data_IF_596765934162
#
_entry.id   IF_596765934162
#
_cell.length_a   1.000
_cell.length_b   1.000
_cell.length_c   1.000
_cell.angle_alpha   90.00
_cell.angle_beta   90.00
_cell.angle_gamma   90.00
#
_symmetry.space_group_name_H-M   'P 1'
#
loop_
_entity.id
_entity.type
_entity.pdbx_description
1 polymer ?
#
# COMPACT_ATOMS: atom_id res chain seq x y z
N UNK A 1 -13.57 6.89 -13.12
CA UNK A 1 -12.42 5.79 -12.36
C UNK A 1 -11.87 7.14 -11.53
N UNK A 2 -11.07 6.32 -10.33
CA UNK A 2 -10.91 6.97 -9.32
C UNK A 2 -9.89 6.20 -8.37
N UNK A 3 -9.83 6.93 -7.14
CA UNK A 3 -8.76 6.30 -5.95
C UNK A 3 -9.25 5.42 -4.88
N UNK A 4 -9.81 4.59 -4.34
CA UNK A 4 -10.24 4.37 -2.83
C UNK A 4 -9.18 3.92 -1.98
N UNK A 5 -9.46 4.80 -0.80
CA UNK A 5 -8.55 4.10 0.30
C UNK A 5 -9.15 3.37 1.57
N UNK A 6 -8.56 2.96 2.05
CA UNK A 6 -9.08 1.54 3.27
C UNK A 6 -8.09 1.86 4.19
N UNK A 7 -8.56 2.43 5.47
CA UNK A 7 -7.63 2.93 6.40
C UNK A 7 -7.57 1.69 7.39
N UNK A 8 -7.56 0.32 6.99
CA UNK A 8 -7.72 -0.66 7.52
C UNK A 8 -7.21 -2.03 7.33
N UNK A 9 -6.30 -2.58 7.56
CA UNK A 9 -5.85 -3.78 7.83
C UNK A 9 -6.98 -5.11 7.37
N UNK A 10 -8.04 -4.68 7.95
CA UNK A 10 -9.06 -5.78 7.20
C UNK A 10 -10.05 -5.25 6.49
N UNK A 11 -10.06 -3.66 5.75
CA UNK A 11 -10.98 -3.03 5.30
C UNK A 11 -10.04 -3.92 3.56
N UNK A 12 -10.70 -4.16 2.80
CA UNK A 12 -10.81 -4.73 1.33
C UNK A 12 -11.51 -4.34 0.42
N UNK A 13 -11.35 -4.17 -1.00
CA UNK A 13 -11.82 -4.19 -1.89
C UNK A 13 -13.61 -4.58 -2.20
N UNK A 14 -14.72 -4.07 -2.00
CA UNK A 14 -15.75 -4.73 -2.23
C UNK A 14 -15.94 -5.83 -3.03
N UNK A 15 -17.10 -6.55 -3.32
CA UNK A 15 -17.43 -7.58 -4.24
C UNK A 15 -17.18 -7.13 -5.60
N UNK A 16 -18.33 -6.47 -5.66
CA UNK A 16 -18.09 -5.28 -6.92
C UNK A 16 -16.91 -4.44 -7.70
N UNK A 17 -15.98 -4.32 -6.72
CA UNK A 17 -15.07 -3.67 -6.78
C UNK A 17 -13.72 -4.84 -7.37
N UNK A 18 -13.60 -6.01 -6.82
CA UNK A 18 -13.00 -6.81 -7.33
C UNK A 18 -13.73 -7.18 -8.74
N UNK A 19 -14.84 -7.40 -8.45
CA UNK A 19 -15.34 -7.92 -9.90
C UNK A 19 -14.81 -6.73 -11.35
N UNK A 20 -15.15 -5.53 -11.04
CA UNK A 20 -15.11 -4.63 -11.62
C UNK A 20 -13.85 -4.30 -12.19
N UNK A 21 -12.36 -4.23 -11.44
CA UNK A 21 -11.24 -3.83 -11.53
C UNK A 21 -10.10 -4.44 -11.52
N UNK A 22 -10.35 -6.00 -10.72
CA UNK A 22 -9.77 -6.79 -10.27
C UNK A 22 -10.11 -8.12 -10.85
N UNK A 23 -10.01 -7.98 -11.74
CA UNK A 23 -10.07 -9.28 -12.64
C UNK A 23 -9.12 -9.28 -14.22
N UNK A 24 -8.48 -10.55 -14.70
CA UNK A 24 -7.43 -10.83 -15.19
C UNK A 24 -6.49 -11.40 -15.22
N UNK A 25 -5.48 -11.37 -16.37
CA UNK A 25 -3.99 -11.24 -15.59
C UNK A 25 -3.67 -10.05 -14.84
N UNK A 26 -2.93 -10.81 -13.50
CA UNK A 26 -2.26 -9.46 -12.87
C UNK A 26 -0.98 -9.60 -12.48
N UNK A 27 0.05 -8.75 -12.21
CA UNK A 27 1.54 -8.50 -12.04
C UNK A 27 1.47 -8.35 -10.37
N UNK A 28 2.17 -9.38 -9.74
CA UNK A 28 2.59 -8.61 -8.23
C UNK A 28 3.84 -8.11 -7.64
N UNK A 29 4.09 -7.28 -7.47
CA UNK A 29 5.42 -6.63 -6.84
C UNK A 29 5.19 -6.77 -5.29
N UNK A 30 6.61 -7.37 -5.11
CA UNK A 30 6.49 -6.89 -3.54
C UNK A 30 7.59 -6.17 -3.31
N UNK A 31 7.72 -4.74 -2.48
CA UNK A 31 8.86 -4.08 -1.60
C UNK A 31 8.87 -4.02 -0.57
N UNK A 32 10.39 -3.55 -0.12
CA UNK A 32 10.46 -3.16 1.29
C UNK A 32 11.26 -4.63 1.77
N UNK A 33 11.58 -4.88 3.28
CA UNK A 33 12.68 -5.35 3.34
C UNK A 33 11.73 -6.88 3.91
N UNK A 34 10.86 -7.00 4.17
CA UNK A 34 9.56 -8.46 4.07
C UNK A 34 8.44 -8.54 3.19
N UNK A 35 8.84 -7.59 2.14
CA UNK A 35 7.86 -7.73 1.16
C UNK A 35 6.20 -6.87 1.99
N UNK A 36 6.35 -5.88 2.99
CA UNK A 36 5.96 -5.41 3.89
C UNK A 36 4.74 -4.52 2.86
N UNK A 37 5.10 -3.77 1.48
CA UNK A 37 4.54 -3.42 0.70
C UNK A 37 4.14 -4.32 -0.80
N UNK A 38 3.06 -4.35 -0.61
CA UNK A 38 2.50 -5.65 -2.14
C UNK A 38 2.12 -4.81 -3.06
N UNK A 39 2.06 -4.69 -4.71
CA UNK A 39 1.73 -3.82 -5.72
C UNK A 39 0.42 -5.33 -6.41
N UNK A 40 -0.69 -5.21 -6.35
CA UNK A 40 -0.73 -5.82 -7.82
C UNK A 40 -1.20 -5.18 -8.95
N UNK A 41 -0.90 -5.56 -9.96
CA UNK A 41 -1.30 -4.72 -10.77
C UNK A 41 -2.33 -5.14 -11.97
N UNK A 42 -2.91 -4.72 -11.59
CA UNK A 42 -4.28 -5.24 -13.29
C UNK A 42 -4.23 -3.98 -14.48
N UNK A 43 -4.76 -4.94 -15.81
CA UNK A 43 -4.81 -4.29 -16.85
C UNK A 43 -4.96 -2.55 -16.62
N UNK A 44 -6.67 -2.49 -16.04
CA UNK A 44 -7.32 -1.40 -16.07
C UNK A 44 -7.09 -0.89 -14.51
N UNK A 45 -6.20 -1.15 -13.67
CA UNK A 45 -6.35 -0.62 -11.88
C UNK A 45 -4.63 -1.32 -11.75
N UNK A 46 -4.77 -0.75 -10.28
CA UNK A 46 -3.87 -1.41 -9.40
C UNK A 46 -4.19 -1.35 -8.17
N UNK A 47 -3.76 -2.20 -7.31
CA UNK A 47 -4.16 -2.32 -5.72
C UNK A 47 -3.20 -2.63 -4.85
N UNK A 48 -3.01 -1.52 -4.21
CA UNK A 48 -1.09 -1.20 -3.09
C UNK A 48 -1.93 -1.85 -1.56
N UNK A 49 -1.12 -2.57 -1.30
CA UNK A 49 -1.05 -2.69 0.41
C UNK A 49 0.14 -2.72 0.91
N UNK A 50 0.04 -2.03 2.00
CA UNK A 50 0.91 -1.23 3.39
C UNK A 50 0.32 -2.41 4.38
N UNK A 51 1.10 -3.81 4.95
CA UNK A 51 0.91 -4.48 5.88
C UNK A 51 1.08 -4.14 7.08
N UNK A 52 2.43 -2.67 7.32
CA UNK A 52 3.07 -2.37 8.27
C UNK A 52 1.79 -1.17 8.59
N UNK A 53 1.43 -0.94 7.88
CA UNK A 53 0.43 0.59 8.31
C UNK A 53 -1.31 0.32 8.22
N UNK A 54 -1.24 -1.15 7.64
CA UNK A 54 -2.58 -1.36 7.42
C UNK A 54 -2.98 -0.84 6.49
N UNK A 55 -2.59 0.38 5.46
CA UNK A 55 -3.27 1.05 4.20
C UNK A 55 -3.06 0.12 2.89
N UNK A 56 -5.03 0.06 1.85
CA UNK A 56 -4.86 -0.77 1.41
C UNK A 56 -5.24 0.49 0.53
N UNK A 57 -5.15 0.66 -0.87
CA UNK A 57 -5.08 1.40 -2.16
C UNK A 57 -5.83 0.72 -3.43
N UNK A 58 -7.07 0.85 -3.85
CA UNK A 58 -7.34 0.59 -5.32
C UNK A 58 -7.16 1.58 -5.93
N UNK A 59 -6.68 1.77 -7.02
CA UNK A 59 -6.44 2.56 -8.25
C UNK A 59 -7.06 2.13 -9.14
N UNK A 60 -8.39 2.92 -10.29
CA UNK A 60 -9.24 2.73 -10.76
C UNK A 60 -9.04 3.19 -11.87
N UNK A 61 -8.25 2.72 -13.17
CA UNK A 61 -8.20 3.45 -14.24
C UNK A 61 -6.84 3.82 -14.74
N UNK A 62 -6.52 4.29 -15.97
CA UNK A 62 -5.10 4.13 -16.38
C UNK A 62 -4.57 5.94 -16.12
N UNK A 63 -5.36 6.67 -15.48
CA UNK A 63 -4.62 8.03 -15.28
C UNK A 63 -4.66 7.43 -13.44
N UNK A 64 -5.25 7.02 -12.79
CA UNK A 64 -4.85 7.05 -11.26
C UNK A 64 -4.16 5.99 -11.27
N UNK A 65 -3.76 5.17 -12.13
CA UNK A 65 -2.60 3.47 -12.20
C UNK A 65 -1.51 4.61 -12.08
N UNK A 66 -1.81 5.06 -13.03
CA UNK A 66 0.12 6.08 -13.01
C UNK A 66 0.84 6.61 -11.35
N UNK A 67 -0.44 7.19 -10.24
CA UNK A 67 -0.30 7.57 -9.33
C UNK A 67 0.49 6.08 -8.24
N UNK A 68 0.08 4.86 -9.33
CA UNK A 68 0.70 4.14 -7.65
C UNK A 68 2.11 3.93 -7.53
N UNK A 69 2.80 4.51 -8.63
CA UNK A 69 4.34 4.49 -8.41
C UNK A 69 4.84 5.56 -7.49
N UNK A 70 3.88 6.77 -7.60
CA UNK A 70 4.43 7.90 -6.60
C UNK A 70 4.24 7.43 -4.77
N UNK A 71 2.97 6.58 -4.67
CA UNK A 71 2.04 6.18 -3.74
C UNK A 71 3.04 5.05 -3.06
N UNK A 72 3.78 3.94 -3.65
CA UNK A 72 4.51 3.24 -3.27
C UNK A 72 5.95 3.87 -2.56
N UNK A 73 6.31 4.40 -3.16
CA UNK A 73 7.88 5.65 -3.23
C UNK A 73 7.28 6.33 -1.99
N UNK A 74 6.49 7.10 -1.69
CA UNK A 74 6.20 7.53 -0.61
C UNK A 74 6.05 6.52 0.78
N UNK A 75 5.35 5.45 0.60
CA UNK A 75 5.18 4.38 1.45
C UNK A 75 6.75 3.32 2.06
N UNK A 76 7.67 3.53 0.65
CA UNK A 76 9.03 3.12 1.52
C UNK A 76 9.88 4.50 1.71
N UNK A 77 9.63 5.47 1.74
CA UNK A 77 10.28 6.69 2.98
C UNK A 77 9.87 6.55 3.69
N UNK A 78 8.21 6.49 4.02
CA UNK A 78 7.69 6.27 5.01
C UNK A 78 8.34 4.87 5.90
N UNK A 79 8.43 4.28 5.91
CA UNK A 79 8.93 2.45 6.10
C UNK A 79 10.84 2.97 6.39
N UNK A 80 11.38 3.45 5.27
CA UNK A 80 12.85 3.72 5.76
C UNK A 80 13.17 4.90 6.64
N UNK A 81 12.34 5.56 6.97
CA UNK A 81 12.26 6.84 8.28
C UNK A 81 11.99 6.25 9.35
N UNK A 82 10.87 4.72 9.19
CA UNK A 82 10.88 4.52 10.31
C UNK A 82 11.83 3.68 11.27
N UNK A 83 12.44 3.11 10.20
CA UNK A 83 13.57 2.35 10.44
C UNK A 83 14.81 2.67 10.54
N UNK A 84 14.96 3.63 10.42
CA UNK A 84 15.77 4.60 10.63
C UNK A 84 15.56 5.59 11.61
N UNK A 85 14.66 5.67 12.28
CA UNK A 85 14.43 5.89 13.87
C UNK A 85 14.46 4.94 15.10
N UNK A 86 15.39 4.48 14.91
CA UNK A 86 15.90 3.55 16.41
C UNK A 86 15.01 4.47 17.64
N UNK A 87 13.76 3.74 18.20
CA UNK A 87 12.99 3.89 19.19
C UNK A 87 13.48 5.04 20.16
N UNK A 88 13.66 6.18 19.78
CA UNK A 88 13.80 7.15 21.36
C UNK A 88 12.85 7.10 22.06
N UNK A 89 12.26 5.71 22.54
CA UNK A 89 11.82 5.76 23.99
C UNK A 89 12.51 5.05 24.73
N UNK A 90 14.02 5.83 25.26
CA UNK A 90 14.73 5.70 26.51
C UNK A 90 13.62 6.09 28.05
N UNK A 91 12.63 5.52 27.90
CA UNK A 91 11.38 6.02 29.39
C UNK A 91 12.51 5.65 30.36
N UNK A 92 12.89 6.89 30.72
CA UNK A 92 13.15 7.10 32.13
C UNK A 92 14.42 6.54 33.33
N UNK A 93 15.36 7.44 32.69
CA UNK A 93 16.43 7.33 34.06
C UNK A 93 15.75 8.50 34.80
N UNK A 94 15.42 7.80 36.00
CA UNK A 94 15.21 8.51 37.02
C UNK A 94 15.34 7.87 38.34
N UNK A 95 16.44 7.96 39.14
CA UNK A 95 17.25 7.97 40.56
C UNK A 95 15.86 6.69 41.32
#
# INVERSE_FOLDING_TARGET
>A
MGVFRFESKYAAPTKEQRERYMRGECEEHMFGNDGEIVLVLYDEAAYLKDDLEGVRILFTGASDKRKVDDEVRRLLEEHGQKEQRPDEFESGKRR
#
